data_IF_223214449507
#
_entry.id   IF_223214449507
#
_cell.length_a   1.000
_cell.length_b   1.000
_cell.length_c   1.000
_cell.angle_alpha   90.00
_cell.angle_beta   90.00
_cell.angle_gamma   90.00
#
_symmetry.space_group_name_H-M   'P 1'
#
loop_
_entity.id
_entity.type
_entity.pdbx_description
1 polymer ?
#
# COMPACT_ATOMS: atom_id res chain seq x y z
N UNK A 1 -5.84 15.07 0.86
CA UNK A 1 -5.38 13.92 0.74
C UNK A 1 -3.70 13.68 0.85
N UNK A 2 -3.32 14.36 -0.49
CA UNK A 2 -1.41 14.33 -0.91
C UNK A 2 -0.67 14.74 0.85
N UNK A 3 -1.42 15.84 1.77
CA UNK A 3 -0.73 16.06 2.81
C UNK A 3 -1.12 15.59 3.71
N UNK A 4 -2.00 14.44 3.48
CA UNK A 4 -2.49 13.27 4.47
C UNK A 4 -1.56 12.01 4.65
N UNK A 5 -1.15 12.09 3.28
CA UNK A 5 -0.61 10.90 3.11
C UNK A 5 1.23 11.42 2.90
N UNK A 6 1.72 12.30 3.10
CA UNK A 6 2.97 12.78 3.51
C UNK A 6 3.18 13.37 4.71
N UNK A 7 2.33 13.03 5.85
CA UNK A 7 2.50 12.83 6.82
C UNK A 7 2.31 11.59 7.86
N UNK A 8 1.86 10.25 6.82
CA UNK A 8 1.75 9.17 7.18
C UNK A 8 2.49 8.14 7.13
N UNK A 9 2.94 7.92 8.36
CA UNK A 9 4.34 6.95 8.92
C UNK A 9 4.42 5.69 7.41
N UNK A 10 3.03 4.95 7.25
CA UNK A 10 2.83 4.05 6.46
C UNK A 10 2.68 4.23 4.98
N UNK A 11 2.76 5.33 4.19
CA UNK A 11 3.23 5.78 2.89
C UNK A 11 4.88 6.19 2.82
N UNK A 12 4.95 5.95 1.93
CA UNK A 12 6.02 6.15 1.76
C UNK A 12 6.45 6.38 0.05
N UNK A 13 6.51 7.72 -0.11
CA UNK A 13 7.02 7.96 -1.57
C UNK A 13 8.38 7.49 -2.38
N UNK A 14 7.64 6.99 -3.48
CA UNK A 14 8.99 6.30 -4.45
C UNK A 14 9.74 5.06 -4.20
N UNK A 15 9.47 4.19 -2.73
CA UNK A 15 10.53 3.68 -2.87
C UNK A 15 10.37 2.03 -3.70
N UNK A 16 11.42 1.55 -3.85
CA UNK A 16 11.29 0.55 -4.80
C UNK A 16 11.25 -0.91 -4.05
N UNK A 17 10.54 -1.70 -5.00
CA UNK A 17 9.91 -3.32 -4.83
C UNK A 17 11.09 -3.97 -3.68
N UNK A 18 12.42 -3.70 -3.91
CA UNK A 18 13.39 -4.41 -3.82
C UNK A 18 13.97 -4.17 -2.71
N UNK A 19 13.88 -2.49 -2.10
CA UNK A 19 14.38 -1.52 -0.59
C UNK A 19 12.73 -2.52 0.33
N UNK A 20 11.69 -2.25 -0.13
CA UNK A 20 10.89 -2.78 0.76
C UNK A 20 10.43 -3.71 1.04
N UNK A 21 10.98 -5.38 0.02
CA UNK A 21 11.08 -6.10 0.22
C UNK A 21 12.43 -6.60 1.46
N UNK A 22 13.22 -5.74 1.35
CA UNK A 22 14.24 -5.79 2.43
C UNK A 22 13.99 -5.69 3.46
N UNK A 23 13.67 -4.41 3.98
CA UNK A 23 12.69 -3.90 4.85
C UNK A 23 11.60 -4.69 6.00
N UNK A 24 10.69 -5.26 4.89
CA UNK A 24 9.88 -6.29 5.60
C UNK A 24 10.06 -7.19 5.69
N UNK A 25 11.30 -7.59 5.20
CA UNK A 25 12.06 -9.36 5.24
C UNK A 25 13.26 -9.45 6.81
N UNK A 26 12.91 -7.78 7.18
CA UNK A 26 13.67 -8.00 8.90
C UNK A 26 13.12 -8.30 9.71
N UNK A 27 13.90 -9.21 10.70
CA UNK A 27 13.50 -9.70 11.72
C UNK A 27 12.59 -9.13 12.76
N UNK A 28 13.04 -7.93 12.57
CA UNK A 28 12.53 -7.11 13.59
C UNK A 28 10.95 -6.22 13.51
N UNK A 29 10.63 -6.72 11.54
CA UNK A 29 9.10 -6.35 11.29
C UNK A 29 7.91 -7.91 11.45
N UNK A 30 7.27 -7.20 12.14
CA UNK A 30 6.24 -8.53 12.68
C UNK A 30 5.28 -9.02 11.25
N UNK A 31 5.05 -10.14 11.28
CA UNK A 31 3.95 -10.45 10.58
C UNK A 31 2.95 -9.39 10.49
N UNK A 32 2.22 -8.99 9.69
CA UNK A 32 0.71 -8.03 8.87
C UNK A 32 2.08 -6.46 9.33
N UNK A 33 3.17 -6.14 8.81
CA UNK A 33 3.88 -4.82 8.97
C UNK A 33 3.59 -4.60 6.80
N UNK A 34 3.56 -3.20 7.17
CA UNK A 34 3.07 -2.97 5.49
C UNK A 34 3.43 -1.45 5.18
N UNK A 35 3.40 -1.06 3.89
CA UNK A 35 3.60 -0.01 3.81
C UNK A 35 2.60 0.22 2.43
N UNK A 36 2.35 1.67 2.02
CA UNK A 36 2.14 2.02 1.05
C UNK A 36 3.18 2.99 0.27
N UNK A 37 3.26 2.52 -1.04
CA UNK A 37 4.01 3.02 -2.22
C UNK A 37 3.51 3.62 -3.56
N UNK A 38 4.24 4.37 -3.96
CA UNK A 38 3.58 5.10 -5.54
C UNK A 38 4.47 3.88 -6.68
N UNK A 39 3.51 3.78 -7.37
CA UNK A 39 4.08 2.57 -8.53
C UNK A 39 4.00 3.76 -9.99
N UNK A 40 5.73 3.38 -10.14
CA UNK A 40 6.12 4.51 -11.37
C UNK A 40 5.71 4.08 -12.89
N UNK A 41 5.13 2.37 -12.70
CA UNK A 41 5.45 1.38 -13.83
C UNK A 41 3.79 1.17 -14.44
N UNK A 42 2.73 1.52 -13.87
CA UNK A 42 1.32 1.43 -14.26
C UNK A 42 0.50 2.78 -13.58
N UNK A 43 0.95 3.21 -14.60
CA UNK A 43 -0.98 5.09 -14.33
C UNK A 43 -2.29 4.38 -13.94
N UNK A 44 -2.80 3.05 -14.18
CA UNK A 44 -3.77 2.57 -13.77
C UNK A 44 -3.99 2.51 -12.42
N UNK A 45 -2.43 1.84 -11.61
CA UNK A 45 -2.48 1.45 -10.41
C UNK A 45 -1.30 2.19 -9.88
N UNK A 46 -1.66 3.26 -9.28
CA UNK A 46 -0.65 4.26 -9.02
C UNK A 46 -0.37 3.91 -7.19
N UNK A 47 -0.45 3.37 -6.95
CA UNK A 47 -0.07 2.68 -5.42
C UNK A 47 -0.12 1.64 -5.31
N UNK A 48 0.45 1.08 -4.13
CA UNK A 48 0.94 -0.35 -3.83
C UNK A 48 1.38 -0.92 -2.51
N UNK A 49 0.22 -1.51 -2.19
CA UNK A 49 0.27 -2.28 -0.69
C UNK A 49 1.61 -3.09 -0.83
N UNK A 50 2.72 -3.13 0.03
CA UNK A 50 3.69 -4.11 0.13
C UNK A 50 3.33 -4.77 1.89
N UNK A 51 3.09 -6.05 1.98
CA UNK A 51 2.75 -6.36 2.95
C UNK A 51 3.09 -7.92 3.33
N UNK A 52 4.21 -7.64 4.28
CA UNK A 52 4.50 -9.66 5.15
C UNK A 52 3.30 -9.91 5.43
N UNK A 53 3.37 -11.22 4.88
CA UNK A 53 1.90 -12.35 5.63
C UNK A 53 2.86 -13.55 6.23
N UNK A 54 3.95 -13.64 6.01
CA UNK A 54 4.80 -14.52 6.90
C UNK A 54 6.15 -14.21 6.86
N UNK A 55 7.08 -15.03 7.77
CA UNK A 55 8.40 -14.22 7.50
C UNK A 55 9.36 -14.79 6.49
N UNK A 56 8.77 -15.28 5.67
CA UNK A 56 9.34 -15.51 4.13
C UNK A 56 8.86 -15.02 2.88
N UNK A 57 7.49 -14.58 3.54
CA UNK A 57 6.76 -14.07 2.45
C UNK A 57 6.33 -12.32 1.92
N UNK A 58 6.01 -11.51 1.13
CA UNK A 58 5.48 -10.34 1.01
C UNK A 58 4.96 -10.33 -0.22
N UNK A 59 3.62 -9.55 0.19
CA UNK A 59 2.69 -9.72 -0.94
C UNK A 59 2.32 -8.23 -1.35
N UNK A 60 2.41 -7.79 -2.78
CA UNK A 60 2.53 -6.69 -2.89
C UNK A 60 0.87 -6.46 -3.75
N UNK A 61 0.05 -6.10 -3.18
CA UNK A 61 -1.67 -4.86 -4.02
C UNK A 61 -1.24 -4.20 -4.65
N UNK A 62 -1.59 -4.54 -5.75
CA UNK A 62 -2.11 -3.04 -6.87
C UNK A 62 -3.36 -2.26 -6.14
N UNK A 63 -3.45 -0.76 -6.18
CA UNK A 63 -4.22 -0.24 -5.40
C UNK A 63 -4.67 0.70 -7.20
N UNK A 64 -5.72 0.62 -7.33
CA UNK A 64 -6.38 1.02 -8.11
C UNK A 64 -6.95 2.70 -8.05
N UNK A 65 -6.77 3.76 -8.59
CA UNK A 65 -7.86 5.06 -8.45
C UNK A 65 -8.28 4.92 -9.64
N UNK A 66 -10.00 5.05 -9.09
CA UNK A 66 -11.18 5.21 -9.70
C UNK A 66 -10.63 6.77 -10.53
N UNK A 67 -11.49 6.67 -11.80
CA UNK A 67 -11.56 7.84 -12.56
C UNK A 67 -12.63 8.80 -12.09
N UNK A 68 -13.74 8.70 -11.42
CA UNK A 68 -15.19 9.39 -11.35
C UNK A 68 -14.55 10.28 -10.46
N UNK A 69 -14.04 9.54 -8.72
CA UNK A 69 -14.30 9.79 -7.50
C UNK A 69 -13.07 10.12 -6.66
N UNK A 70 -12.06 9.61 -7.22
CA UNK A 70 -10.23 9.42 -6.26
C UNK A 70 -10.70 8.45 -5.46
N UNK A 71 -11.78 7.44 -5.24
CA UNK A 71 -12.20 6.50 -4.28
C UNK A 71 -10.57 5.53 -4.86
N UNK A 72 -10.30 4.64 -4.03
CA UNK A 72 -9.22 3.49 -4.25
C UNK A 72 -10.30 2.40 -4.27
N UNK A 73 -9.25 1.25 -4.66
CA UNK A 73 -9.86 -0.40 -4.62
C UNK A 73 -8.65 -1.54 -5.25
N UNK A 74 -8.24 -1.86 -4.04
CA UNK A 74 -7.08 -3.03 -3.99
C UNK A 74 -7.82 -4.04 -5.61
N UNK A 75 -6.76 -4.26 -6.37
CA UNK A 75 -7.26 -4.82 -7.55
C UNK A 75 -7.73 -6.06 -7.10
N UNK A 76 -8.55 -6.87 -7.80
CA UNK A 76 -9.84 -8.01 -7.91
C UNK A 76 -10.68 -7.71 -6.51
N UNK A 77 -10.40 -7.07 -5.85
CA UNK A 77 -11.38 -6.54 -4.94
C UNK A 77 -12.61 -6.07 -5.00
N UNK A 78 -13.90 -6.65 -4.96
CA UNK A 78 -15.24 -5.79 -5.02
C UNK A 78 -15.23 -4.57 -3.87
N UNK A 79 -14.24 -4.62 -2.84
CA UNK A 79 -14.50 -3.11 -1.82
C UNK A 79 -13.91 -1.76 -2.56
N UNK A 80 -14.62 -0.87 -2.85
CA UNK A 80 -14.05 0.44 -2.59
C UNK A 80 -13.89 1.35 -1.83
N UNK A 81 -13.10 2.14 -1.62
CA UNK A 81 -12.71 2.86 -0.55
C UNK A 81 -13.11 4.92 -1.05
N UNK A 82 -13.09 5.47 0.05
CA UNK A 82 -13.07 7.07 -0.60
C UNK A 82 -11.55 7.51 -0.82
N UNK A 83 -10.70 6.80 0.19
CA UNK A 83 -9.10 7.13 -0.06
C UNK A 83 -8.01 6.16 0.43
N UNK A 84 -7.26 6.41 0.35
CA UNK A 84 -5.59 5.33 0.70
C UNK A 84 -6.14 5.24 2.39
N UNK A 85 -6.44 6.55 2.95
CA UNK A 85 -6.61 6.45 4.47
C UNK A 85 -8.08 5.21 5.25
N UNK A 86 -8.50 5.64 4.19
CA UNK A 86 -10.11 4.73 4.69
C UNK A 86 -9.82 2.94 4.68
N UNK A 87 -8.45 2.91 3.11
CA UNK A 87 -8.63 1.90 2.77
C UNK A 87 -7.21 0.94 4.23
N UNK A 88 -6.67 1.86 4.38
CA UNK A 88 -5.86 1.44 5.70
C UNK A 88 -6.12 1.00 7.28
N UNK A 89 -7.03 2.29 7.80
CA UNK A 89 -7.63 2.59 9.10
C UNK A 89 -8.98 0.96 9.44
N UNK A 90 -9.25 0.33 8.37
CA UNK A 90 -10.15 -0.62 8.80
C UNK A 90 -9.36 -2.09 8.95
N UNK A 91 -8.04 -1.75 8.80
CA UNK A 91 -7.07 -2.50 8.92
C UNK A 91 -5.92 -3.29 9.35
N UNK A 92 -6.01 -2.03 10.69
CA UNK A 92 -5.05 -1.92 11.38
C UNK A 92 -5.48 -1.71 12.98
N UNK A 93 -6.41 -2.53 13.38
CA UNK A 93 -7.30 -2.45 14.41
C UNK A 93 -7.01 -3.79 15.26
#
# INVERSE_FOLDING_TARGET
DQDLLNVAGWYQEGLPKEICEEYLNNSEQPIGSFFIRCSYLCLDYPFILSLKINETSIEHFFIQRTSHNNNCRIQNSSKTFINLSTLVIPHTV
#
